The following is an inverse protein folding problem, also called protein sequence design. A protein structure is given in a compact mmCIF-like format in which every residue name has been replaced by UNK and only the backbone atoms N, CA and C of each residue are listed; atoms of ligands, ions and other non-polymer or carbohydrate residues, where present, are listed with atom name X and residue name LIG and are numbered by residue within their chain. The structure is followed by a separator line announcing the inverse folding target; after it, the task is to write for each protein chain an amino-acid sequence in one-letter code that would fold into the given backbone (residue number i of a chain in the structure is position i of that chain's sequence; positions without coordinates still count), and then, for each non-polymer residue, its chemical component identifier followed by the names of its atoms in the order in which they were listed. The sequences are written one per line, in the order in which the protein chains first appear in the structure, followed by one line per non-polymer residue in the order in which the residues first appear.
data_IF_404579979642
#
_entry.id   IF_404579979642
#
_cell.length_a   1.000
_cell.length_b   1.000
_cell.length_c   1.000
_cell.angle_alpha   90.00
_cell.angle_beta   90.00
_cell.angle_gamma   90.00
#
_symmetry.space_group_name_H-M   'P 1'
#
loop_
_entity.id
_entity.type
_entity.pdbx_description
1 polymer ?
#
# COMPACT_ATOMS: atom_id res chain seq x y z
N UNK A 1 13.44 8.53 12.89
CA UNK A 1 12.29 9.02 14.38
C UNK A 1 11.07 8.63 13.99
N UNK A 2 10.61 7.87 14.67
CA UNK A 2 8.83 7.26 14.10
C UNK A 2 8.58 8.50 15.16
N UNK A 3 7.21 9.23 14.68
CA UNK A 3 6.36 10.15 14.97
C UNK A 3 4.85 9.72 15.11
N UNK A 4 4.13 10.06 15.92
CA UNK A 4 2.37 10.28 15.93
C UNK A 4 2.11 9.01 16.26
N UNK A 5 2.74 8.22 17.32
CA UNK A 5 2.04 7.46 18.47
C UNK A 5 0.74 6.57 18.26
N UNK A 6 0.57 8.11 18.31
CA UNK A 6 -0.99 8.42 19.23
C UNK A 6 -2.13 7.40 17.95
N UNK A 7 -2.17 7.36 16.64
CA UNK A 7 -2.64 6.28 16.11
C UNK A 7 -2.27 4.85 15.35
N UNK A 8 -1.46 4.47 16.64
CA UNK A 8 -1.09 3.05 16.30
C UNK A 8 -1.76 2.29 17.27
N UNK A 9 -1.93 1.07 16.48
CA UNK A 9 -2.95 -0.25 17.23
C UNK A 9 -2.49 -1.32 17.28
N UNK A 10 -2.57 -2.32 17.60
CA UNK A 10 -2.88 -3.73 17.38
C UNK A 10 -3.42 -4.49 16.55
N UNK A 11 -2.21 -4.68 15.16
CA UNK A 11 -3.14 -5.26 14.32
C UNK A 11 -2.00 -6.64 13.29
N UNK A 12 -2.31 -6.82 12.19
CA UNK A 12 -0.96 -7.97 11.65
C UNK A 12 -0.05 -7.07 10.93
N UNK A 13 1.03 -7.31 10.78
CA UNK A 13 2.04 -6.59 10.56
C UNK A 13 2.49 -6.30 9.16
N UNK A 14 1.26 -6.73 8.29
CA UNK A 14 1.05 -6.33 6.39
C UNK A 14 0.63 -4.97 6.89
N UNK A 15 -0.41 -4.50 7.88
CA UNK A 15 -1.06 -3.25 7.49
C UNK A 15 -0.19 -2.12 7.35
N UNK A 16 0.97 -2.33 8.58
CA UNK A 16 2.01 -1.35 8.53
C UNK A 16 2.44 -0.73 7.23
N UNK A 17 2.87 -1.98 6.55
CA UNK A 17 3.51 -2.18 5.58
C UNK A 17 2.90 -1.38 4.54
N UNK A 18 1.36 -1.95 4.36
CA UNK A 18 0.71 -1.87 3.27
C UNK A 18 0.27 -0.46 3.50
N UNK A 19 -0.27 0.20 4.17
CA UNK A 19 0.45 1.49 4.33
C UNK A 19 0.83 2.69 3.64
N UNK A 20 2.51 2.24 3.76
CA UNK A 20 3.80 2.78 3.69
C UNK A 20 3.91 2.49 1.93
N UNK A 21 3.56 1.30 1.76
CA UNK A 21 3.17 1.01 -0.05
C UNK A 21 2.16 1.45 -0.94
N UNK A 22 0.91 1.54 -0.19
CA UNK A 22 0.01 2.44 -0.84
C UNK A 22 0.54 3.69 -1.06
N UNK A 23 1.24 4.64 0.03
CA UNK A 23 1.50 5.97 -0.04
C UNK A 23 2.43 6.87 -1.00
N UNK A 24 3.49 5.28 -1.24
CA UNK A 24 4.80 5.64 -1.86
C UNK A 24 4.40 5.01 -3.32
N UNK A 25 3.08 4.28 -3.82
CA UNK A 25 2.92 4.53 -4.87
C UNK A 25 2.20 5.67 -5.66
N UNK A 26 1.33 6.30 -4.21
CA UNK A 26 -0.03 6.89 -4.86
C UNK A 26 1.03 8.50 -5.24
N UNK A 27 2.12 8.43 -4.40
CA UNK A 27 3.34 9.66 -4.63
C UNK A 27 4.02 9.53 -5.63
N UNK A 28 4.14 8.62 -7.06
CA UNK A 28 5.14 8.17 -7.83
C UNK A 28 6.40 8.20 -7.54
N UNK A 29 6.64 7.35 -6.54
CA UNK A 29 7.98 6.88 -5.72
C UNK A 29 8.45 5.96 -6.97
N UNK A 30 10.04 6.22 -6.81
CA UNK A 30 10.80 4.77 -8.10
C UNK A 30 9.90 3.77 -7.15
N UNK A 31 9.78 2.63 -8.32
CA UNK A 31 9.24 1.55 -8.30
C UNK A 31 10.57 0.79 -7.29
N UNK A 32 11.56 0.97 -7.75
CA UNK A 32 12.50 0.34 -6.69
C UNK A 32 12.55 0.60 -5.03
N UNK A 33 11.81 1.81 -4.84
CA UNK A 33 11.65 2.15 -3.21
C UNK A 33 11.34 0.90 -2.40
N UNK A 34 9.54 0.51 -3.50
CA UNK A 34 9.09 -0.61 -2.78
C UNK A 34 10.15 -1.83 -2.40
N UNK A 35 10.58 -2.65 -3.34
CA UNK A 35 11.74 -3.74 -3.55
C UNK A 35 12.46 -3.26 -2.34
N UNK A 36 13.20 -1.90 -2.36
CA UNK A 36 14.15 -1.67 -0.72
C UNK A 36 13.78 -1.70 0.13
N UNK A 37 12.32 -1.16 0.02
CA UNK A 37 11.68 -1.20 1.78
C UNK A 37 11.38 -2.87 1.73
N UNK A 38 11.12 -3.97 1.22
CA UNK A 38 11.06 -4.59 1.11
C UNK A 38 12.03 -5.77 1.42
N UNK A 39 13.19 -5.53 0.81
CA UNK A 39 14.76 -6.23 1.22
C UNK A 39 14.88 -6.49 2.62
N UNK A 40 14.41 -4.98 3.34
CA UNK A 40 14.51 -4.32 4.64
C UNK A 40 13.95 -4.44 5.60
N UNK A 41 12.68 -4.94 5.25
CA UNK A 41 11.94 -5.42 6.11
C UNK A 41 11.62 -6.53 6.41
N UNK A 42 11.92 -7.25 7.99
CA UNK A 42 12.01 -8.38 9.04
C UNK A 42 10.93 -8.95 8.50
N UNK A 43 9.88 -9.37 7.49
CA UNK A 43 8.84 -10.02 7.98
C UNK A 43 8.92 -11.38 9.05
N UNK A 44 7.62 -11.64 10.05
CA UNK A 44 7.70 -12.61 10.36
C UNK A 44 7.29 -13.68 9.85
N UNK A 45 7.35 -15.16 10.43
CA UNK A 45 7.43 -16.51 9.34
C UNK A 45 5.45 -16.69 9.35
N UNK A 46 4.62 -16.08 9.59
CA UNK A 46 3.22 -15.95 9.18
C UNK A 46 2.93 -14.76 8.24
N UNK A 47 3.98 -14.23 7.53
CA UNK A 47 3.50 -12.60 7.54
C UNK A 47 2.50 -13.28 5.73
N UNK A 48 1.78 -12.47 5.51
CA UNK A 48 0.37 -12.96 4.15
C UNK A 48 0.83 -11.79 2.90
N UNK A 49 1.68 -12.19 2.14
CA UNK A 49 1.61 -11.15 1.00
C UNK A 49 0.42 -10.84 0.43
N UNK A 50 -0.78 -11.50 0.42
CA UNK A 50 -2.18 -11.78 0.16
C UNK A 50 -3.05 -10.68 0.77
N UNK A 51 -2.51 -10.35 2.29
CA UNK A 51 -3.40 -9.52 2.85
C UNK A 51 -2.57 -7.98 2.84
N UNK A 52 -1.21 -8.81 2.60
CA UNK A 52 -0.57 -6.93 2.31
C UNK A 52 -1.14 -6.42 0.98
N UNK A 53 -1.21 -7.61 -0.11
CA UNK A 53 -1.59 -6.53 -1.27
C UNK A 53 -3.00 -6.15 -1.20
N UNK A 54 -3.63 -6.59 -0.41
CA UNK A 54 -5.72 -6.49 -0.35
C UNK A 54 -5.48 -4.99 0.90
N UNK A 55 -4.42 -4.90 1.80
CA UNK A 55 -4.36 -3.92 2.51
C UNK A 55 -3.93 -2.43 1.47
N UNK A 56 -2.75 -2.79 1.36
CA UNK A 56 -2.38 -1.48 -0.01
C UNK A 56 -3.82 -1.19 -0.56
N UNK A 57 -4.46 -2.26 -1.15
CA UNK A 57 -5.18 -2.12 -2.03
C UNK A 57 -6.49 -1.09 -1.69
N UNK A 58 -7.08 -1.79 -0.37
CA UNK A 58 -7.88 -0.80 0.37
C UNK A 58 -7.44 0.72 1.04
N UNK A 59 -5.89 1.05 1.14
CA UNK A 59 -5.75 2.17 1.51
C UNK A 59 -5.46 3.12 0.21
N UNK A 60 -5.03 2.53 -0.69
CA UNK A 60 -5.55 3.00 -1.88
C UNK A 60 -6.99 3.94 -2.40
N UNK A 61 -7.73 2.91 -2.14
CA UNK A 61 -9.00 2.96 -2.64
C UNK A 61 -9.05 4.59 -1.60
N UNK A 62 -9.11 4.19 -0.33
CA UNK A 62 -9.64 4.95 0.37
C UNK A 62 -9.54 6.81 0.62
N UNK A 63 -8.11 6.68 0.19
CA UNK A 63 -7.54 8.07 -0.06
C UNK A 63 -7.76 8.60 -1.01
N UNK A 64 -8.03 7.59 -2.69
CA UNK A 64 -8.75 8.40 -3.93
C UNK A 64 -10.10 8.70 -3.65
N UNK A 65 -11.01 7.88 -3.12
CA UNK A 65 -12.68 7.85 -3.08
C UNK A 65 -13.27 7.80 -1.13
N UNK A 66 -12.45 7.58 -0.97
CA UNK A 66 -13.08 8.18 0.42
C UNK A 66 -13.05 9.26 1.11
N UNK A 67 -13.70 8.99 2.49
CA UNK A 67 -13.48 9.99 3.55
C UNK A 67 -12.19 10.59 3.16
N UNK A 68 -11.59 12.33 3.63
CA UNK A 68 -10.43 12.31 3.62
C UNK A 68 -9.51 12.39 2.50
N UNK A 69 -9.88 12.66 1.52
CA UNK A 69 -8.99 12.21 0.34
C UNK A 69 -7.62 13.15 0.23
N UNK A 70 -6.32 12.10 0.00
CA UNK A 70 -5.33 12.94 -0.07
C UNK A 70 -5.19 14.13 -1.39
N UNK A 71 -4.48 15.33 -1.46
CA UNK A 71 -4.10 16.43 -2.29
C UNK A 71 -3.06 16.44 -3.19
N UNK A 72 -3.40 14.89 -4.27
CA UNK A 72 -2.58 14.18 -5.03
C UNK A 72 -2.48 14.85 -5.97
N UNK A 73 -0.77 15.08 -6.95
CA UNK A 73 -0.79 15.70 -8.22
C UNK A 73 -1.04 13.96 -9.08
N UNK A 74 -2.09 13.46 -9.14
CA UNK A 74 -2.26 13.06 -9.92
C UNK A 74 -3.42 13.36 -11.10
N UNK A 75 -3.62 12.77 -12.67
CA UNK A 75 -4.47 12.72 -13.36
C UNK A 75 -5.69 11.65 -13.05
N UNK A 76 -6.69 12.31 -13.76
CA UNK A 76 -7.86 11.41 -13.49
C UNK A 76 -7.49 9.88 -14.15
N UNK A 77 -6.66 9.46 -15.15
CA UNK A 77 -6.24 8.26 -15.80
C UNK A 77 -5.11 7.70 -14.99
N UNK A 78 -4.53 8.47 -14.12
CA UNK A 78 -3.77 7.62 -13.53
C UNK A 78 -4.41 7.09 -11.93
N UNK A 79 -5.39 8.08 -11.61
CA UNK A 79 -6.21 7.63 -10.65
C UNK A 79 -7.11 6.07 -10.82
N UNK A 80 -7.69 6.09 -11.97
CA UNK A 80 -8.02 4.89 -12.90
C UNK A 80 -7.74 3.59 -12.76
N UNK A 81 -6.37 3.65 -13.22
CA UNK A 81 -5.39 2.81 -12.90
C UNK A 81 -4.96 1.93 -11.74
N UNK A 82 -5.02 3.02 -10.71
CA UNK A 82 -4.25 2.97 -9.39
C UNK A 82 -5.88 1.94 -8.66
N UNK A 83 -6.84 2.30 -9.05
CA UNK A 83 -8.00 2.09 -8.60
C UNK A 83 -8.17 0.88 -9.31
N UNK A 84 -8.00 0.30 -10.33
CA UNK A 84 -7.95 -1.06 -11.02
C UNK A 84 -7.25 -1.92 -10.55
N UNK A 85 -5.95 -1.50 -10.40
CA UNK A 85 -4.89 -2.31 -9.53
C UNK A 85 -5.42 -2.58 -7.91
N UNK A 86 -5.61 -1.54 -7.34
CA UNK A 86 -6.34 -1.88 -6.14
C UNK A 86 -7.30 -2.82 -5.91
N UNK A 87 -8.23 -2.34 -6.79
CA UNK A 87 -9.47 -3.33 -7.18
C UNK A 87 -8.96 -4.97 -7.48
N UNK A 88 -7.90 -5.54 -8.28
CA UNK A 88 -7.45 -6.32 -8.27
C UNK A 88 -6.50 -6.99 -7.06
N UNK A 89 -5.89 -6.37 -6.49
CA UNK A 89 -4.76 -7.08 -5.53
C UNK A 89 -6.19 -7.44 -4.60
N UNK A 90 -7.11 -6.88 -4.30
CA UNK A 90 -8.26 -7.22 -3.05
C UNK A 90 -8.67 -8.22 -3.43
N UNK A 91 -8.85 -8.51 -4.69
CA UNK A 91 -9.81 -9.29 -5.35
C UNK A 91 -9.03 -10.97 -5.62
N UNK A 92 -7.42 -10.80 -5.98
CA UNK A 92 -6.68 -11.77 -6.13
C UNK A 92 -5.28 -11.38 -5.51
N UNK A 93 -5.38 -13.22 -4.88
CA UNK A 93 -4.23 -12.89 -3.45
C UNK A 93 -3.03 -13.32 -4.91
N UNK A 94 -1.72 -12.11 -4.48
CA UNK A 94 -0.34 -12.11 -4.90
C UNK A 94 0.04 -11.76 -6.06
N UNK A 95 -0.60 -10.70 -6.29
CA UNK A 95 -0.22 -9.37 -7.16
C UNK A 95 0.74 -8.31 -7.18
N UNK A 96 1.22 -8.41 -6.16
CA UNK A 96 2.38 -7.24 -5.75
C UNK A 96 3.80 -8.21 -5.93
N UNK A 97 3.77 -9.00 -6.19
CA UNK A 97 5.06 -9.76 -6.94
C UNK A 97 5.97 -9.18 -7.89
N UNK A 98 5.86 -8.58 -8.85
CA UNK A 98 6.37 -7.43 -9.80
C UNK A 98 7.28 -6.72 -9.47
N UNK A 99 6.60 -6.08 -7.25
CA UNK A 99 7.47 -5.03 -6.83
C UNK A 99 8.60 -5.91 -6.20
N UNK A 100 8.37 -7.36 -5.68
CA UNK A 100 9.13 -7.92 -5.16
C UNK A 100 10.69 -8.70 -5.70
#
# INVERSE_FOLDING_TARGET
RVIDPEFAFHGPPEFDLAIMFAHMLMAKQDPGILRHIWEFYHAPANFDQGLLSAFTGVEIMRRLIGIAQLPLDLTIAEKVNLMANASEWIRKENLMLKYF
#
